data_IF_253635970670
#
_entry.id   IF_253635970670
#
_cell.length_a   1.000
_cell.length_b   1.000
_cell.length_c   1.000
_cell.angle_alpha   90.00
_cell.angle_beta   90.00
_cell.angle_gamma   90.00
#
_symmetry.space_group_name_H-M   'P 1'
#
loop_
_entity.id
_entity.type
_entity.pdbx_description
1 polymer ?
#
# COMPACT_ATOMS: atom_id res chain seq x y z
N UNK A 1 21.10 5.03 4.73
CA UNK A 1 20.01 3.99 4.11
C UNK A 1 19.61 4.75 2.42
N UNK A 2 20.06 5.95 2.47
CA UNK A 2 19.39 6.38 0.99
C UNK A 2 18.01 6.03 0.36
N UNK A 3 16.94 6.02 1.39
CA UNK A 3 15.95 5.96 0.83
C UNK A 3 15.32 7.38 0.73
N UNK A 4 14.07 7.79 -0.04
CA UNK A 4 13.31 8.68 0.07
C UNK A 4 12.07 9.20 1.07
N UNK A 5 11.70 9.76 1.73
CA UNK A 5 10.78 9.85 2.44
C UNK A 5 9.51 10.66 1.67
N UNK A 6 8.11 10.01 1.42
CA UNK A 6 7.03 10.52 0.49
C UNK A 6 6.06 10.57 1.38
N UNK A 7 4.97 11.54 1.34
CA UNK A 7 3.63 11.13 1.32
C UNK A 7 2.79 10.25 0.43
N UNK A 8 1.30 10.32 0.95
CA UNK A 8 0.70 9.39 -0.34
C UNK A 8 0.46 10.78 -1.59
N UNK A 9 0.54 11.90 -0.90
CA UNK A 9 0.32 13.03 -2.24
C UNK A 9 1.41 13.24 -3.40
N UNK A 10 3.02 12.68 -2.97
CA UNK A 10 4.10 12.68 -3.60
C UNK A 10 3.82 11.57 -4.37
N UNK A 11 2.68 10.76 -4.14
CA UNK A 11 3.15 9.47 -5.23
C UNK A 11 2.37 9.24 -6.11
N UNK A 12 1.46 10.34 -6.47
CA UNK A 12 0.25 10.15 -7.21
C UNK A 12 0.70 9.54 -8.59
N UNK A 13 1.82 10.19 -9.46
CA UNK A 13 2.12 9.51 -10.48
C UNK A 13 3.17 8.54 -10.95
N UNK A 14 3.27 8.15 -9.84
CA UNK A 14 4.18 6.37 -9.63
C UNK A 14 3.55 5.82 -9.56
N UNK A 15 4.20 4.49 -10.24
CA UNK A 15 3.65 2.92 -10.14
C UNK A 15 4.95 2.51 -9.44
N UNK A 16 4.20 1.44 -8.38
CA UNK A 16 5.61 0.74 -8.38
C UNK A 16 5.26 -1.03 -8.28
N UNK A 17 6.50 -2.15 -8.13
CA UNK A 17 6.42 -3.29 -8.99
C UNK A 17 5.69 -4.21 -7.56
N UNK A 18 6.53 -3.30 -6.20
CA UNK A 18 6.09 -4.05 -4.97
C UNK A 18 5.89 -3.15 -3.80
N UNK A 19 5.32 -3.18 -2.90
CA UNK A 19 4.97 -2.48 -2.07
C UNK A 19 4.87 -2.82 -0.74
N UNK A 20 5.72 -2.83 0.41
CA UNK A 20 5.55 -3.50 1.35
C UNK A 20 4.70 -2.86 2.83
N UNK A 21 4.04 -3.24 3.40
CA UNK A 21 3.18 -2.90 4.39
C UNK A 21 4.22 -3.33 5.73
N UNK A 22 4.91 -2.57 6.43
CA UNK A 22 5.28 -3.17 8.02
C UNK A 22 4.52 -2.44 9.11
N UNK A 23 3.67 -2.00 8.53
CA UNK A 23 2.60 -0.33 9.69
C UNK A 23 1.44 -1.21 10.51
N UNK A 24 0.79 -2.50 9.89
CA UNK A 24 -1.22 -2.69 10.23
C UNK A 24 -1.94 -2.23 10.41
N UNK A 25 -1.41 -1.06 9.35
CA UNK A 25 -2.66 -0.17 9.28
C UNK A 25 -3.90 -0.53 8.07
N UNK A 26 -4.57 -0.85 7.97
CA UNK A 26 -5.98 -1.15 7.34
C UNK A 26 -5.98 0.33 6.20
N UNK A 27 -6.10 1.26 6.42
CA UNK A 27 -6.16 2.57 5.66
C UNK A 27 -4.74 2.66 4.70
N UNK A 28 -3.30 2.99 5.41
CA UNK A 28 -2.16 2.44 4.50
C UNK A 28 -2.18 1.16 3.51
N UNK A 29 -2.79 0.03 3.88
CA UNK A 29 -2.78 -1.12 3.16
C UNK A 29 -3.49 -0.45 1.86
N UNK A 30 -4.83 0.24 2.17
CA UNK A 30 -6.09 0.22 1.10
C UNK A 30 -5.19 1.21 0.27
N UNK A 31 -4.81 2.48 0.58
CA UNK A 31 -4.14 3.25 -0.13
C UNK A 31 -2.49 3.14 -1.09
N UNK A 32 -2.09 1.87 -0.77
CA UNK A 32 -0.81 1.41 -1.62
C UNK A 32 -1.41 0.55 -2.64
N UNK A 33 -2.39 0.02 -2.65
CA UNK A 33 -3.09 -0.97 -3.70
C UNK A 33 -3.33 -0.10 -5.14
N UNK A 34 -3.57 0.99 -5.35
CA UNK A 34 -3.59 1.82 -6.41
C UNK A 34 -2.03 2.53 -7.01
N UNK A 35 -1.24 2.17 -5.81
CA UNK A 35 0.21 3.06 -6.40
C UNK A 35 1.05 1.07 -7.10
N UNK A 36 0.07 0.17 -6.87
CA UNK A 36 0.78 -0.65 -7.54
C UNK A 36 0.66 -0.76 -9.39
N UNK A 37 1.76 -1.20 -10.09
CA UNK A 37 1.27 -1.04 -11.45
C UNK A 37 0.42 -2.73 -11.42
N UNK A 38 0.19 -2.81 -13.07
CA UNK A 38 -0.55 -4.32 -13.19
C UNK A 38 0.60 -5.18 -12.96
N UNK A 39 -0.46 -6.13 -12.29
CA UNK A 39 0.83 -7.50 -11.97
C UNK A 39 1.70 -7.43 -10.53
N UNK A 40 2.05 -5.89 -10.09
CA UNK A 40 2.80 -5.46 -8.80
C UNK A 40 1.81 -6.33 -7.71
N UNK A 41 2.64 -6.16 -6.39
CA UNK A 41 2.40 -7.06 -5.35
C UNK A 41 2.29 -6.08 -3.96
N UNK A 42 1.31 -6.57 -3.38
CA UNK A 42 1.73 -6.03 -1.66
C UNK A 42 2.14 -6.78 -1.15
N UNK A 43 2.62 -6.79 0.14
CA UNK A 43 3.50 -7.73 0.79
C UNK A 43 3.10 -7.50 2.48
N UNK A 44 2.42 -8.01 2.92
CA UNK A 44 1.32 -7.45 4.14
C UNK A 44 2.15 -8.46 5.65
N UNK A 45 2.98 -7.71 5.83
CA UNK A 45 3.47 -7.80 7.12
C UNK A 45 3.82 -7.29 8.77
N UNK A 46 2.94 -5.88 8.67
CA UNK A 46 2.58 -5.28 9.50
C UNK A 46 0.83 -5.89 9.96
N UNK A 47 0.90 -5.90 11.25
CA UNK A 47 -0.27 -7.29 11.61
C UNK A 47 -1.79 -6.21 12.58
N UNK A 48 -2.40 -6.12 11.44
CA UNK A 48 -3.65 -5.14 11.54
C UNK A 48 -4.51 -5.89 12.71
N UNK A 49 -5.57 -5.01 13.25
CA UNK A 49 -6.37 -5.52 14.17
C UNK A 49 -7.42 -6.67 13.93
N UNK A 50 -7.50 -7.72 14.90
CA UNK A 50 -7.94 -8.72 14.81
C UNK A 50 -9.52 -8.05 13.71
N UNK A 51 -10.03 -7.26 13.86
CA UNK A 51 -11.11 -6.86 13.58
C UNK A 51 -11.40 -5.98 12.48
N UNK A 52 -10.11 -5.72 12.03
CA UNK A 52 -9.96 -4.90 10.73
C UNK A 52 -10.48 -5.51 9.48
N UNK A 53 -11.10 -4.98 8.68
CA UNK A 53 -11.22 -5.38 7.41
C UNK A 53 -10.33 -4.41 6.19
N UNK A 54 -9.75 -4.82 5.16
CA UNK A 54 -9.36 -4.35 3.96
C UNK A 54 -10.13 -4.57 2.86
N UNK A 55 -10.94 -3.18 2.31
CA UNK A 55 -11.65 -3.02 1.41
C UNK A 55 -10.76 -3.27 0.07
N UNK A 56 -10.86 -3.99 -1.01
CA UNK A 56 -10.17 -3.49 -2.42
C UNK A 56 -11.17 -3.40 -3.76
N UNK A 57 -11.25 -2.26 -4.31
CA UNK A 57 -11.79 -2.18 -5.42
C UNK A 57 -11.32 -2.20 -6.59
N UNK A 58 -10.87 -3.53 -7.49
CA UNK A 58 -10.32 -3.83 -8.49
C UNK A 58 -10.19 -3.04 -9.54
N UNK A 59 -11.47 -2.36 -9.66
CA UNK A 59 -12.00 -1.45 -11.01
C UNK A 59 -12.35 -0.06 -10.73
N UNK A 60 -12.10 0.44 -9.30
CA UNK A 60 -12.21 2.03 -8.72
C UNK A 60 -10.84 2.05 -8.95
#
# INVERSE_FOLDING_TARGET
>A
LDYDVKSPSDLKDSTFDLAVDCSGSGPAMEAAVPLLRPGGRLCVFGVANPNATLTLKPFE
#
